data_IF_522569898933
#
_entry.id   IF_522569898933
#
_cell.length_a   1.000
_cell.length_b   1.000
_cell.length_c   1.000
_cell.angle_alpha   90.00
_cell.angle_beta   90.00
_cell.angle_gamma   90.00
#
_symmetry.space_group_name_H-M   'P 1'
#
loop_
_entity.id
_entity.type
_entity.pdbx_description
1 polymer ?
#
# COMPACT_ATOMS: atom_id res chain seq x y z
N UNK A 1 33.00 -29.96 -29.26
CA UNK A 1 32.97 -28.63 -28.44
C UNK A 1 31.75 -29.63 -27.83
N UNK A 2 32.71 -29.35 -26.29
CA UNK A 2 32.03 -30.02 -25.56
C UNK A 2 31.76 -29.45 -23.91
N UNK A 3 30.23 -29.27 -24.09
CA UNK A 3 29.83 -28.28 -22.88
C UNK A 3 29.48 -28.92 -21.42
N UNK A 4 29.98 -29.97 -21.50
CA UNK A 4 30.02 -30.48 -19.92
C UNK A 4 28.80 -30.67 -19.63
N UNK A 5 27.24 -30.92 -20.65
CA UNK A 5 26.32 -31.24 -20.29
C UNK A 5 25.63 -32.71 -20.37
N UNK A 6 25.04 -33.33 -19.62
CA UNK A 6 25.24 -35.14 -19.79
C UNK A 6 23.27 -34.92 -21.06
N UNK A 7 23.34 -35.14 -21.74
CA UNK A 7 22.77 -35.08 -22.79
C UNK A 7 21.90 -36.10 -23.34
N UNK A 8 20.58 -36.65 -23.34
CA UNK A 8 20.06 -37.58 -24.00
C UNK A 8 19.21 -37.22 -25.33
N UNK A 9 19.48 -38.06 -26.50
CA UNK A 9 18.88 -38.01 -27.75
C UNK A 9 18.60 -39.58 -27.93
N UNK A 10 17.51 -39.62 -28.41
CA UNK A 10 16.79 -41.08 -28.83
C UNK A 10 17.83 -41.59 -30.00
N UNK A 11 18.35 -40.76 -30.71
CA UNK A 11 19.53 -41.33 -31.78
C UNK A 11 20.46 -42.69 -30.77
N UNK A 12 20.23 -41.99 -30.00
CA UNK A 12 21.51 -42.80 -29.15
C UNK A 12 21.46 -43.78 -28.70
N UNK A 13 20.06 -44.29 -28.44
CA UNK A 13 19.60 -45.50 -27.83
C UNK A 13 18.62 -46.41 -28.59
N UNK A 14 19.24 -46.21 -29.96
CA UNK A 14 18.15 -47.09 -30.87
C UNK A 14 18.38 -48.84 -30.54
N UNK A 15 19.67 -48.61 -30.62
CA UNK A 15 21.15 -50.16 -30.58
C UNK A 15 20.11 -51.37 -29.68
N UNK A 16 18.86 -51.12 -29.22
CA UNK A 16 18.39 -52.37 -28.02
C UNK A 16 16.96 -52.23 -28.46
N UNK A 17 15.89 -53.27 -28.32
CA UNK A 17 14.65 -53.42 -28.74
C UNK A 17 13.71 -51.90 -26.98
N UNK A 18 13.58 -51.36 -27.35
CA UNK A 18 13.15 -50.48 -25.76
C UNK A 18 11.44 -49.89 -26.08
N UNK A 19 10.97 -50.05 -24.70
CA UNK A 19 9.55 -49.16 -25.43
C UNK A 19 9.94 -47.49 -25.02
N UNK A 20 9.60 -46.94 -26.08
CA UNK A 20 9.51 -45.62 -26.66
C UNK A 20 9.07 -44.85 -25.40
N UNK A 21 7.67 -44.97 -25.23
CA UNK A 21 6.82 -44.47 -24.53
C UNK A 21 7.33 -44.11 -23.18
N UNK A 22 7.60 -45.95 -22.82
CA UNK A 22 8.15 -45.53 -21.37
C UNK A 22 9.23 -44.90 -21.21
N UNK A 23 10.77 -45.32 -22.55
CA UNK A 23 11.81 -43.90 -22.25
C UNK A 23 11.59 -42.55 -22.59
N UNK A 24 10.64 -41.92 -23.40
CA UNK A 24 10.32 -40.75 -23.13
C UNK A 24 9.62 -40.08 -22.22
N UNK A 25 9.06 -41.52 -21.18
CA UNK A 25 8.24 -40.44 -20.39
C UNK A 25 9.41 -40.48 -19.02
N UNK A 26 10.18 -40.87 -19.13
CA UNK A 26 11.49 -41.38 -18.36
C UNK A 26 12.23 -40.25 -18.23
N UNK A 27 12.81 -39.60 -19.90
CA UNK A 27 13.72 -38.45 -19.90
C UNK A 27 12.78 -37.48 -19.64
N UNK A 28 11.14 -36.83 -19.67
CA UNK A 28 10.89 -36.04 -19.77
C UNK A 28 10.60 -35.68 -18.15
N UNK A 29 10.57 -36.89 -17.31
CA UNK A 29 10.23 -36.54 -16.20
C UNK A 29 11.46 -36.58 -15.04
N UNK A 30 12.95 -36.92 -15.82
CA UNK A 30 14.04 -36.87 -15.14
C UNK A 30 15.31 -35.92 -15.23
N UNK A 31 14.45 -35.49 -16.73
CA UNK A 31 15.97 -34.13 -17.16
C UNK A 31 15.87 -33.01 -16.44
N UNK A 32 16.47 -32.09 -16.13
CA UNK A 32 16.58 -30.84 -15.17
C UNK A 32 16.38 -30.04 -16.06
N UNK A 33 16.37 -29.89 -17.54
CA UNK A 33 15.99 -29.26 -18.33
C UNK A 33 15.67 -29.87 -19.89
N UNK A 34 14.52 -29.32 -20.69
CA UNK A 34 14.07 -30.01 -21.77
C UNK A 34 14.04 -28.94 -23.08
N UNK A 35 15.09 -29.49 -23.72
CA UNK A 35 14.91 -28.49 -25.19
C UNK A 35 14.17 -29.23 -26.17
N UNK A 36 13.17 -28.41 -27.11
CA UNK A 36 12.27 -28.27 -28.15
C UNK A 36 12.48 -27.42 -29.33
N UNK A 37 13.55 -28.36 -30.13
CA UNK A 37 14.25 -27.98 -31.29
C UNK A 37 13.01 -27.24 -32.39
N UNK A 38 12.70 -26.06 -32.32
CA UNK A 38 11.62 -25.61 -33.63
C UNK A 38 11.78 -26.28 -34.55
N UNK A 39 10.49 -26.89 -35.48
CA UNK A 39 10.86 -27.34 -36.65
C UNK A 39 9.34 -27.45 -37.07
N UNK A 40 9.03 -27.02 -38.66
CA UNK A 40 7.72 -27.22 -39.06
C UNK A 40 6.68 -28.56 -38.73
N UNK A 41 7.38 -29.73 -38.68
CA UNK A 41 6.98 -30.96 -38.64
C UNK A 41 6.95 -31.57 -37.00
N UNK A 42 7.62 -30.77 -36.25
CA UNK A 42 7.44 -31.03 -34.74
C UNK A 42 6.35 -29.80 -34.49
N UNK A 43 6.34 -28.74 -34.62
CA UNK A 43 4.90 -27.82 -34.46
C UNK A 43 3.76 -28.29 -35.27
N UNK A 44 3.61 -28.90 -36.34
CA UNK A 44 2.43 -29.22 -36.72
C UNK A 44 1.65 -30.45 -35.89
N UNK A 45 2.79 -31.35 -35.80
CA UNK A 45 2.11 -32.55 -34.63
C UNK A 45 1.82 -32.31 -33.29
N UNK A 46 2.74 -31.31 -32.56
CA UNK A 46 2.52 -30.88 -31.05
C UNK A 46 1.34 -29.84 -31.27
N UNK A 47 0.88 -29.03 -31.65
CA UNK A 47 -0.48 -28.05 -32.18
C UNK A 47 -1.19 -29.11 -32.19
N UNK A 48 -1.16 -30.35 -32.93
CA UNK A 48 -2.25 -31.39 -33.26
C UNK A 48 -3.24 -31.10 -34.60
N UNK A 49 -2.28 -30.27 -35.47
CA UNK A 49 -2.32 -30.26 -36.43
C UNK A 49 -1.87 -31.49 -37.83
N UNK A 50 -1.38 -32.81 -37.03
CA UNK A 50 -0.96 -33.59 -38.00
C UNK A 50 -1.88 -34.53 -38.02
N UNK A 51 -2.08 -35.93 -38.58
CA UNK A 51 -3.25 -36.68 -38.69
C UNK A 51 -2.80 -37.88 -37.34
N UNK A 52 -3.45 -38.22 -36.91
CA UNK A 52 -3.19 -39.08 -35.69
C UNK A 52 -2.57 -40.24 -35.88
N UNK A 53 -2.19 -40.81 -37.54
CA UNK A 53 -1.02 -41.98 -37.74
C UNK A 53 0.03 -41.54 -38.17
N UNK A 54 0.54 -40.30 -38.34
CA UNK A 54 1.23 -39.29 -38.31
C UNK A 54 2.45 -38.88 -37.02
N UNK A 55 4.15 -39.48 -36.88
CA UNK A 55 4.50 -38.46 -35.88
C UNK A 55 4.31 -38.92 -34.71
N UNK A 56 3.66 -39.97 -34.20
CA UNK A 56 2.83 -40.39 -32.49
C UNK A 56 3.13 -40.15 -31.68
N UNK A 57 4.93 -40.62 -31.35
CA UNK A 57 5.88 -40.03 -30.51
C UNK A 57 5.77 -38.65 -30.33
N UNK A 58 5.97 -37.46 -31.62
CA UNK A 58 6.32 -36.10 -31.09
C UNK A 58 4.51 -35.54 -30.89
N UNK A 59 3.48 -36.23 -31.34
CA UNK A 59 2.03 -36.12 -30.44
C UNK A 59 2.23 -36.55 -29.07
N UNK A 60 3.02 -37.32 -29.06
CA UNK A 60 2.67 -37.94 -27.63
C UNK A 60 3.47 -37.04 -26.24
N UNK A 61 4.70 -37.29 -26.83
CA UNK A 61 5.86 -35.97 -25.88
C UNK A 61 5.33 -34.77 -25.96
N UNK A 62 4.14 -34.33 -27.27
CA UNK A 62 3.41 -32.81 -26.96
C UNK A 62 2.40 -33.06 -25.92
N UNK A 63 2.22 -34.02 -25.79
CA UNK A 63 0.87 -33.89 -25.01
C UNK A 63 1.23 -33.81 -23.48
N UNK A 64 2.16 -34.73 -23.39
CA UNK A 64 2.89 -34.58 -21.89
C UNK A 64 3.51 -33.11 -21.29
N UNK A 65 4.09 -32.50 -22.37
CA UNK A 65 4.84 -31.29 -22.19
C UNK A 65 3.61 -30.15 -21.73
N UNK A 66 2.61 -30.23 -22.47
CA UNK A 66 1.08 -29.34 -22.48
C UNK A 66 0.48 -30.05 -21.23
N UNK A 67 0.69 -31.29 -20.62
CA UNK A 67 -0.08 -31.28 -19.58
C UNK A 67 0.87 -30.77 -18.24
N UNK A 68 2.11 -30.79 -18.32
CA UNK A 68 3.19 -30.55 -17.20
C UNK A 68 3.14 -28.89 -17.22
N UNK A 69 3.17 -28.09 -18.30
CA UNK A 69 3.03 -26.73 -18.51
C UNK A 69 1.60 -26.16 -17.78
N UNK A 70 0.44 -27.24 -17.81
CA UNK A 70 -1.22 -26.96 -17.20
C UNK A 70 -0.80 -26.99 -15.88
N UNK A 71 -0.06 -28.18 -15.33
CA UNK A 71 -0.08 -28.66 -14.17
C UNK A 71 1.01 -27.42 -13.01
N UNK A 72 1.97 -26.82 -13.77
CA UNK A 72 2.57 -25.93 -13.39
C UNK A 72 3.44 -25.02 -14.02
N UNK A 73 2.61 -23.86 -14.36
CA UNK A 73 3.27 -23.03 -15.73
C UNK A 73 4.44 -23.18 -15.62
N UNK A 74 5.38 -22.46 -13.83
CA UNK A 74 5.83 -21.81 -13.65
C UNK A 74 7.50 -22.30 -13.92
N UNK A 75 7.29 -23.43 -13.33
CA UNK A 75 8.65 -24.37 -13.14
C UNK A 75 8.81 -24.74 -14.78
N UNK A 76 7.41 -25.65 -14.95
CA UNK A 76 7.94 -26.18 -16.74
C UNK A 76 8.14 -24.90 -17.66
N UNK A 77 7.77 -23.75 -17.37
CA UNK A 77 7.99 -22.74 -18.50
C UNK A 77 9.80 -22.58 -18.20
N UNK A 78 10.31 -22.47 -17.11
CA UNK A 78 11.50 -22.56 -16.92
C UNK A 78 12.89 -24.01 -17.20
N UNK A 79 11.85 -24.71 -17.20
CA UNK A 79 12.47 -26.22 -17.82
C UNK A 79 12.33 -26.25 -18.90
N UNK A 80 11.50 -25.98 -19.66
CA UNK A 80 11.05 -26.49 -21.58
C UNK A 80 11.61 -25.28 -21.91
N UNK A 81 12.65 -25.03 -22.72
CA UNK A 81 13.48 -24.38 -23.01
C UNK A 81 13.27 -24.25 -25.47
N UNK A 82 12.61 -23.52 -25.23
CA UNK A 82 12.38 -23.51 -27.23
C UNK A 82 13.75 -23.09 -27.40
N UNK A 83 14.27 -23.98 -28.43
CA UNK A 83 15.41 -23.87 -29.23
C UNK A 83 15.31 -23.61 -31.17
N UNK A 84 15.66 -22.17 -31.49
CA UNK A 84 15.75 -22.39 -33.27
C UNK A 84 16.92 -22.37 -33.67
N UNK A 85 17.19 -23.61 -34.78
CA UNK A 85 18.44 -23.40 -35.10
C UNK A 85 18.80 -22.23 -36.73
N UNK A 86 19.72 -22.58 -36.88
CA UNK A 86 20.14 -21.78 -38.53
C UNK A 86 18.96 -22.27 -39.33
N UNK A 87 18.64 -20.52 -39.70
CA UNK A 87 17.59 -21.04 -40.91
C UNK A 87 16.39 -21.49 -40.63
N UNK A 88 15.97 -22.03 -39.04
CA UNK A 88 14.63 -21.89 -38.79
C UNK A 88 14.20 -20.59 -38.56
N UNK A 89 12.79 -20.76 -38.06
CA UNK A 89 12.33 -19.59 -37.74
C UNK A 89 11.52 -19.71 -36.43
N UNK A 90 11.00 -18.61 -35.53
CA UNK A 90 10.48 -18.54 -34.26
C UNK A 90 8.62 -19.11 -34.50
N UNK A 91 8.46 -19.00 -35.64
CA UNK A 91 6.59 -19.35 -36.07
C UNK A 91 6.86 -20.95 -36.45
N UNK A 92 7.98 -21.59 -36.18
CA UNK A 92 8.10 -23.34 -36.03
C UNK A 92 7.97 -23.52 -34.54
N UNK A 93 7.84 -22.66 -33.82
CA UNK A 93 7.82 -22.98 -32.17
C UNK A 93 6.12 -23.40 -31.63
N UNK A 94 5.83 -24.63 -31.12
CA UNK A 94 4.76 -24.79 -30.65
C UNK A 94 3.81 -23.83 -30.05
N UNK A 95 2.82 -23.51 -30.08
CA UNK A 95 1.89 -22.34 -29.69
C UNK A 95 1.72 -22.32 -28.56
N UNK A 96 1.55 -23.22 -27.82
CA UNK A 96 1.17 -23.24 -26.44
C UNK A 96 2.91 -23.09 -25.57
N UNK A 97 3.74 -22.97 -26.20
CA UNK A 97 5.08 -23.07 -25.76
C UNK A 97 5.43 -20.79 -25.68
N UNK A 98 4.59 -20.35 -26.59
CA UNK A 98 3.92 -18.94 -26.18
C UNK A 98 5.54 -18.23 -26.40
N UNK A 99 5.70 -18.31 -27.86
CA UNK A 99 7.37 -18.04 -28.19
C UNK A 99 7.35 -16.41 -28.64
N UNK A 100 6.33 -15.78 -28.50
CA UNK A 100 6.19 -13.98 -28.01
C UNK A 100 6.38 -13.16 -26.82
N UNK A 101 5.86 -14.38 -25.72
CA UNK A 101 5.94 -13.79 -24.16
C UNK A 101 6.82 -14.78 -23.69
N UNK A 102 7.71 -15.37 -23.81
CA UNK A 102 8.80 -16.57 -23.41
C UNK A 102 9.44 -16.42 -23.95
N UNK A 103 10.79 -16.40 -22.82
CA UNK A 103 12.01 -16.81 -23.65
C UNK A 103 12.21 -17.88 -24.45
N UNK A 104 13.23 -17.68 -25.75
CA UNK A 104 13.41 -18.97 -26.67
C UNK A 104 14.70 -18.50 -26.80
N UNK A 105 15.77 -19.61 -27.18
CA UNK A 105 16.90 -19.71 -27.70
C UNK A 105 17.16 -19.79 -29.13
N UNK A 106 17.94 -18.78 -29.94
CA UNK A 106 17.81 -18.58 -30.89
C UNK A 106 19.38 -18.84 -31.51
N UNK A 107 19.83 -20.24 -32.22
CA UNK A 107 21.06 -20.25 -32.24
C UNK A 107 21.38 -20.06 -33.57
N UNK A 108 22.32 -18.95 -34.05
CA UNK A 108 22.67 -18.69 -35.41
C UNK A 108 23.81 -19.41 -35.60
N UNK A 109 24.75 -19.66 -34.89
CA UNK A 109 25.93 -20.42 -35.52
C UNK A 109 26.10 -21.69 -34.14
N UNK A 110 26.59 -22.59 -35.16
CA UNK A 110 27.05 -23.63 -33.57
C UNK A 110 28.48 -23.55 -32.92
N UNK A 111 28.73 -22.71 -32.27
CA UNK A 111 30.28 -22.30 -31.91
C UNK A 111 29.39 -21.59 -29.94
N UNK A 112 30.81 -21.38 -29.49
CA UNK A 112 30.42 -21.47 -28.02
C UNK A 112 29.78 -20.13 -27.71
N UNK A 113 29.92 -18.99 -28.59
CA UNK A 113 29.31 -17.69 -28.34
C UNK A 113 27.54 -18.17 -28.92
N UNK A 114 27.49 -18.77 -29.82
CA UNK A 114 25.84 -19.29 -30.44
C UNK A 114 25.26 -19.83 -29.83
N UNK A 115 25.98 -20.63 -28.69
CA UNK A 115 25.12 -21.20 -28.06
C UNK A 115 24.88 -20.46 -26.39
N UNK A 116 25.91 -19.74 -26.22
CA UNK A 116 25.99 -19.16 -24.64
C UNK A 116 24.95 -18.94 -24.02
N UNK A 117 23.79 -18.09 -24.38
CA UNK A 117 22.31 -17.65 -23.65
C UNK A 117 21.61 -19.08 -23.08
N UNK A 118 21.90 -19.76 -24.13
CA UNK A 118 21.28 -21.50 -23.71
C UNK A 118 21.82 -21.97 -22.90
N UNK A 119 23.28 -21.85 -22.43
CA UNK A 119 24.46 -22.91 -21.51
C UNK A 119 23.59 -21.63 -20.40
N UNK A 120 23.75 -19.98 -20.19
CA UNK A 120 23.83 -19.12 -19.34
C UNK A 120 22.18 -19.87 -18.53
N UNK A 121 21.04 -20.19 -19.26
CA UNK A 121 19.58 -20.55 -19.09
C UNK A 121 19.86 -22.17 -18.13
N UNK A 122 20.83 -23.17 -18.97
CA UNK A 122 20.94 -24.17 -18.46
C UNK A 122 21.71 -24.30 -16.76
N UNK A 123 22.56 -23.63 -16.70
CA UNK A 123 23.86 -23.60 -16.16
C UNK A 123 22.94 -21.92 -14.55
N UNK A 124 22.31 -21.40 -14.89
CA UNK A 124 22.21 -20.59 -13.68
C UNK A 124 23.05 -19.26 -14.01
N UNK A 125 24.37 -19.62 -14.59
CA UNK A 125 25.55 -18.37 -14.45
C UNK A 125 25.12 -17.16 -15.50
N UNK A 126 24.62 -16.45 -15.43
CA UNK A 126 23.93 -14.91 -15.67
C UNK A 126 25.02 -14.06 -16.17
N UNK A 127 25.51 -13.79 -17.08
CA UNK A 127 26.55 -12.82 -17.76
C UNK A 127 26.49 -11.69 -16.45
N UNK A 128 25.05 -10.72 -16.07
CA UNK A 128 24.92 -9.71 -15.50
C UNK A 128 23.83 -10.09 -14.06
N UNK A 129 25.01 -9.93 -12.89
CA UNK A 129 24.53 -10.44 -11.87
C UNK A 129 24.01 -9.10 -11.92
N UNK A 130 22.59 -9.47 -10.22
CA UNK A 130 22.11 -8.59 -10.06
C UNK A 130 22.57 -7.53 -9.03
N UNK A 131 22.97 -6.61 -8.90
CA UNK A 131 23.63 -5.23 -8.28
C UNK A 131 22.82 -5.59 -6.52
N UNK A 132 23.91 -5.29 -5.78
CA UNK A 132 23.06 -5.24 -4.57
C UNK A 132 22.12 -3.79 -4.35
N UNK A 133 20.78 -4.69 -3.54
CA UNK A 133 19.83 -2.82 -3.75
C UNK A 133 20.58 -2.17 -2.60
N UNK A 134 20.51 -1.39 -3.08
CA UNK A 134 20.72 0.19 -2.19
C UNK A 134 19.52 0.47 -1.32
N UNK A 135 19.95 1.29 -0.66
CA UNK A 135 19.65 1.54 1.30
C UNK A 135 18.52 2.33 0.10
N UNK A 136 17.52 2.77 0.44
CA UNK A 136 16.56 3.90 -0.13
C UNK A 136 16.37 5.17 0.41
N UNK A 137 17.27 5.97 0.03
CA UNK A 137 17.33 7.19 1.36
C UNK A 137 16.23 7.76 1.79
N UNK A 138 14.77 7.34 1.26
CA UNK A 138 13.56 8.41 1.19
C UNK A 138 13.98 9.39 0.05
N UNK A 139 12.75 9.36 -0.94
CA UNK A 139 12.69 10.51 -1.54
C UNK A 139 12.34 11.39 -0.47
N UNK A 140 13.09 12.26 -0.57
CA UNK A 140 12.76 13.87 0.15
C UNK A 140 11.52 14.44 -0.75
N UNK A 141 10.20 13.72 -0.66
CA UNK A 141 9.28 14.74 -0.66
C UNK A 141 9.20 16.06 0.50
N UNK A 142 9.91 17.12 -0.10
CA UNK A 142 9.89 17.88 0.43
C UNK A 142 8.89 18.48 -0.22
N UNK A 143 7.59 18.14 0.50
CA UNK A 143 6.45 19.41 0.37
C UNK A 143 7.44 19.78 1.16
N UNK A 144 6.99 21.25 0.11
CA UNK A 144 7.05 22.54 0.82
C UNK A 144 6.14 22.63 1.50
N UNK A 145 6.79 22.88 3.51
CA UNK A 145 6.26 23.70 4.57
C UNK A 145 5.21 24.09 4.37
N UNK A 146 3.83 23.77 4.33
CA UNK A 146 2.75 24.34 4.42
C UNK A 146 2.69 25.51 5.15
N UNK A 147 2.37 27.20 4.18
CA UNK A 147 2.31 28.35 5.37
C UNK A 147 1.50 27.86 5.99
N UNK A 148 2.20 28.30 7.58
CA UNK A 148 0.93 28.36 9.04
C UNK A 148 -0.30 28.89 8.37
N UNK A 149 -1.10 27.61 9.25
CA UNK A 149 -2.41 27.92 8.45
C UNK A 149 -3.27 27.46 10.12
N UNK A 150 -4.59 29.08 10.27
CA UNK A 150 -5.07 29.01 11.60
C UNK A 150 -6.28 27.96 11.11
N UNK A 151 -6.73 26.97 12.11
CA UNK A 151 -7.89 25.96 11.69
C UNK A 151 -8.78 26.87 11.63
N UNK A 152 -9.28 28.04 12.62
CA UNK A 152 -10.01 28.49 12.54
C UNK A 152 -10.91 29.02 11.29
N UNK A 153 -9.35 29.28 10.26
CA UNK A 153 -9.76 29.86 8.94
C UNK A 153 -9.81 28.96 7.68
N UNK A 154 -9.73 27.74 8.19
CA UNK A 154 -9.90 26.38 7.60
C UNK A 154 -11.34 26.16 7.04
N UNK A 155 -11.94 26.02 5.67
CA UNK A 155 -13.14 25.21 5.40
C UNK A 155 -13.11 24.12 6.70
N UNK A 156 -14.77 24.55 7.74
CA UNK A 156 -14.62 22.82 8.18
C UNK A 156 -15.72 21.49 7.19
N UNK A 157 -15.36 20.59 7.54
CA UNK A 157 -15.97 20.14 6.24
C UNK A 157 -17.19 19.28 7.01
N UNK A 158 -17.10 19.35 8.41
CA UNK A 158 -18.48 19.26 9.30
C UNK A 158 -18.01 19.74 10.87
N UNK A 159 -19.27 20.94 11.26
CA UNK A 159 -18.91 21.03 12.80
C UNK A 159 -20.54 21.57 13.41
N UNK A 160 -20.23 21.37 14.57
CA UNK A 160 -21.36 21.76 15.28
C UNK A 160 -21.91 23.14 15.24
N UNK A 161 -23.17 23.64 15.32
CA UNK A 161 -23.95 24.65 15.33
C UNK A 161 -23.20 25.86 16.25
N UNK A 162 -22.91 25.30 17.83
CA UNK A 162 -22.38 26.37 18.54
C UNK A 162 -20.53 26.85 18.61
N UNK A 163 -19.69 25.71 17.76
CA UNK A 163 -18.58 26.44 17.36
C UNK A 163 -18.84 27.94 16.37
N UNK A 164 -18.34 29.05 16.48
CA UNK A 164 -17.87 30.01 16.26
C UNK A 164 -16.39 30.29 16.11
N UNK A 165 -15.64 30.69 14.67
CA UNK A 165 -14.21 31.12 14.80
C UNK A 165 -14.58 32.72 15.04
N UNK A 166 -13.28 33.08 16.20
CA UNK A 166 -13.61 34.16 16.57
C UNK A 166 -12.03 34.68 17.61
N UNK A 167 -12.29 35.34 18.63
CA UNK A 167 -10.90 35.78 19.63
C UNK A 167 -11.69 34.61 21.20
N UNK A 168 -10.57 34.63 21.61
CA UNK A 168 -10.77 33.91 22.99
C UNK A 168 -9.65 34.61 23.69
N UNK A 169 -10.16 34.73 25.02
CA UNK A 169 -9.46 35.57 25.97
C UNK A 169 -8.88 34.63 26.95
N UNK A 170 -7.51 33.74 26.82
CA UNK A 170 -7.25 33.15 28.21
C UNK A 170 -6.61 33.28 28.86
N UNK A 171 -6.84 33.25 30.32
CA UNK A 171 -5.72 33.79 31.35
C UNK A 171 -5.22 35.55 31.06
N UNK A 172 -6.48 36.10 30.33
CA UNK A 172 -5.81 37.81 30.01
C UNK A 172 -5.12 37.52 28.65
N UNK A 173 -4.29 36.41 28.43
CA UNK A 173 -4.05 36.38 26.79
C UNK A 173 -5.14 36.47 25.97
N UNK A 174 -4.96 37.59 24.52
CA UNK A 174 -5.67 37.42 23.47
C UNK A 174 -5.02 36.50 22.30
N UNK A 175 -5.85 35.55 21.64
CA UNK A 175 -5.93 34.39 20.62
C UNK A 175 -6.59 34.83 19.74
N UNK A 176 -5.87 35.22 18.70
CA UNK A 176 -7.07 35.38 17.19
C UNK A 176 -7.21 34.60 16.76
N UNK A 177 -8.13 34.01 15.73
CA UNK A 177 -8.15 32.86 14.90
C UNK A 177 -8.52 31.83 15.31
N UNK A 178 -9.61 31.98 16.88
CA UNK A 178 -10.12 30.89 17.81
C UNK A 178 -11.04 30.37 17.34
N UNK A 179 -11.67 29.37 17.77
CA UNK A 179 -12.49 28.21 17.79
C UNK A 179 -13.53 28.25 18.98
N UNK A 180 -14.21 29.05 19.31
CA UNK A 180 -15.14 29.67 20.39
C UNK A 180 -16.63 28.69 20.64
N UNK A 181 -16.56 27.91 21.42
CA UNK A 181 -17.82 27.08 21.80
C UNK A 181 -18.86 28.27 22.57
N UNK A 182 -20.02 28.22 22.07
CA UNK A 182 -20.79 29.17 23.07
C UNK A 182 -22.31 28.19 22.40
N UNK A 183 -22.77 27.93 23.95
CA UNK A 183 -23.82 26.59 24.19
C UNK A 183 -24.96 27.50 24.07
N UNK A 184 -26.06 27.08 22.96
CA UNK A 184 -27.24 27.71 22.32
C UNK A 184 -27.95 27.25 23.35
N UNK A 185 -28.04 26.62 24.14
CA UNK A 185 -28.63 26.14 24.95
C UNK A 185 -28.56 25.09 26.69
N UNK A 186 -29.56 26.14 27.58
CA UNK A 186 -28.55 25.63 29.20
C UNK A 186 -28.73 23.57 29.22
N UNK A 187 -28.87 23.11 27.68
CA UNK A 187 -28.47 21.48 28.11
C UNK A 187 -27.47 21.45 28.33
N UNK A 188 -27.42 20.09 29.13
CA UNK A 188 -26.60 19.35 30.40
C UNK A 188 -25.59 18.97 29.44
N UNK A 189 -25.26 18.60 28.27
CA UNK A 189 -24.01 17.71 27.61
C UNK A 189 -23.51 18.87 26.36
N UNK A 190 -23.59 19.59 26.57
CA UNK A 190 -23.15 20.71 25.37
C UNK A 190 -21.74 20.04 24.89
N UNK A 191 -21.68 19.50 23.97
CA UNK A 191 -20.44 18.50 22.65
C UNK A 191 -20.07 19.96 21.74
N UNK A 192 -18.92 20.52 21.67
CA UNK A 192 -18.49 21.06 20.76
C UNK A 192 -17.76 20.27 19.52
N UNK A 193 -17.61 20.11 18.26
CA UNK A 193 -16.75 19.37 17.24
C UNK A 193 -16.67 20.36 16.00
N UNK A 194 -15.44 20.00 15.30
CA UNK A 194 -15.07 20.41 13.77
C UNK A 194 -14.33 19.57 13.45
N UNK A 195 -14.42 19.68 12.15
CA UNK A 195 -13.40 18.28 11.26
C UNK A 195 -12.83 19.09 10.08
N UNK A 196 -11.73 19.34 9.42
CA UNK A 196 -10.70 19.77 8.42
C UNK A 196 -10.44 18.74 7.89
N UNK A 197 -9.82 19.10 6.63
CA UNK A 197 -8.87 18.30 5.85
C UNK A 197 -7.63 18.65 5.73
N UNK A 198 -6.82 17.88 5.93
CA UNK A 198 -5.33 18.05 6.74
C UNK A 198 -4.56 17.96 5.17
N UNK A 199 -5.50 17.14 4.23
CA UNK A 199 -4.17 16.64 2.91
C UNK A 199 -2.84 16.03 2.81
N UNK A 200 -2.51 15.70 3.93
CA UNK A 200 -1.39 15.02 4.17
C UNK A 200 -0.15 16.09 4.40
N UNK A 201 -0.37 17.79 4.46
CA UNK A 201 0.51 18.44 4.09
C UNK A 201 1.26 19.16 4.99
N UNK A 202 0.40 19.43 6.22
CA UNK A 202 1.39 19.43 8.20
C UNK A 202 2.25 18.42 8.56
N UNK A 203 2.53 18.94 9.71
CA UNK A 203 3.78 18.30 10.63
C UNK A 203 2.76 18.21 11.67
N UNK A 204 2.62 19.36 12.29
CA UNK A 204 1.93 19.53 13.51
C UNK A 204 1.08 20.08 13.62
N UNK A 205 0.07 20.24 14.94
CA UNK A 205 -0.85 21.23 15.34
C UNK A 205 -0.50 21.53 16.86
N UNK A 206 -0.41 23.40 16.87
CA UNK A 206 -0.37 23.77 18.18
C UNK A 206 -1.43 24.71 18.34
N UNK A 207 -1.96 24.54 19.56
CA UNK A 207 -3.20 25.28 20.19
C UNK A 207 -3.30 25.58 21.65
N UNK A 208 -4.02 26.73 22.16
CA UNK A 208 -4.37 26.83 23.77
C UNK A 208 -5.58 26.52 23.69
N UNK A 209 -5.69 25.58 25.00
CA UNK A 209 -6.95 25.13 25.78
C UNK A 209 -7.37 25.75 26.40
N UNK A 210 -9.11 26.20 27.24
CA UNK A 210 -8.97 26.98 28.20
C UNK A 210 -10.39 27.27 28.16
N UNK A 211 -11.35 27.14 29.31
CA UNK A 211 -12.16 27.90 29.66
C UNK A 211 -12.07 29.81 29.37
N UNK A 212 -13.10 30.16 28.85
CA UNK A 212 -13.19 31.44 28.86
C UNK A 212 -14.02 32.44 29.79
N UNK A 213 -13.94 33.37 30.11
CA UNK A 213 -14.06 34.09 31.01
C UNK A 213 -12.78 34.31 32.91
N UNK A 214 -13.66 34.47 33.28
CA UNK A 214 -12.71 35.60 34.55
C UNK A 214 -13.10 34.60 35.63
N UNK A 215 -12.09 34.43 36.47
CA UNK A 215 -11.61 33.15 37.65
C UNK A 215 -12.78 33.23 38.82
N UNK A 216 -14.24 34.01 38.44
CA UNK A 216 -15.07 33.76 39.61
C UNK A 216 -16.01 32.51 39.57
N UNK A 217 -15.79 31.46 38.28
CA UNK A 217 -16.78 30.54 38.77
C UNK A 217 -15.99 28.65 38.46
N UNK A 218 -15.65 28.74 39.43
CA UNK A 218 -14.74 27.94 39.98
C UNK A 218 -14.69 26.20 40.08
N UNK A 219 -16.01 26.35 39.18
CA UNK A 219 -16.79 24.59 39.53
C UNK A 219 -15.92 23.92 38.13
N UNK A 220 -16.09 25.08 37.30
CA UNK A 220 -16.48 24.41 35.51
C UNK A 220 -15.29 23.77 34.71
N UNK A 221 -15.21 22.55 34.54
CA UNK A 221 -14.06 21.33 33.79
C UNK A 221 -14.46 21.82 32.22
N UNK A 222 -13.64 22.35 31.37
CA UNK A 222 -13.80 21.80 30.26
C UNK A 222 -12.86 20.98 29.73
N UNK A 223 -13.46 19.68 29.01
CA UNK A 223 -12.51 17.96 28.29
C UNK A 223 -11.98 18.71 26.59
N UNK A 224 -11.25 18.73 26.31
CA UNK A 224 -10.69 18.91 24.75
C UNK A 224 -10.28 17.83 24.25
N UNK A 225 -10.58 17.48 23.29
CA UNK A 225 -9.75 16.15 22.60
C UNK A 225 -9.49 16.89 21.00
N UNK A 226 -8.85 15.62 20.42
CA UNK A 226 -7.93 15.79 19.48
C UNK A 226 -8.89 14.36 18.68
N UNK A 227 -8.63 14.45 17.17
CA UNK A 227 -8.72 12.77 16.77
C UNK A 227 -7.71 13.37 15.14
N UNK A 228 -7.16 12.55 14.91
CA UNK A 228 -6.46 12.56 13.84
C UNK A 228 -6.07 10.77 13.25
N UNK A 229 -7.00 11.34 12.11
CA UNK A 229 -7.61 10.44 11.19
C UNK A 229 -8.41 9.29 12.16
N UNK A 230 -9.10 10.23 12.62
CA UNK A 230 -10.38 9.29 13.25
C UNK A 230 -9.52 8.72 14.81
N UNK A 231 -8.49 8.35 14.88
CA UNK A 231 -7.92 7.78 16.49
C UNK A 231 -7.81 9.21 17.24
N UNK A 232 -8.32 9.25 18.16
CA UNK A 232 -7.83 10.17 19.42
C UNK A 232 -6.60 9.89 20.09
N UNK A 233 -5.72 11.36 19.60
CA UNK A 233 -4.32 11.33 19.82
C UNK A 233 -3.72 12.35 20.87
N UNK A 234 -5.09 12.91 21.21
CA UNK A 234 -5.11 13.67 22.51
C UNK A 234 -6.21 14.00 23.43
N UNK A 235 -6.83 13.89 24.71
CA UNK A 235 -7.98 13.84 25.24
C UNK A 235 -7.42 15.07 27.01
N UNK A 236 -7.90 15.98 27.46
CA UNK A 236 -7.52 16.66 28.58
C UNK A 236 -8.43 17.19 29.28
N UNK A 237 -8.50 17.30 30.22
CA UNK A 237 -9.80 18.37 31.32
C UNK A 237 -8.73 20.00 31.66
N UNK A 238 -9.19 21.02 31.19
CA UNK A 238 -8.46 22.12 32.00
C UNK A 238 -9.58 22.52 32.77
N UNK A 239 -9.41 23.36 34.14
CA UNK A 239 -9.64 24.39 34.86
C UNK A 239 -9.85 25.90 34.65
N UNK A 240 -11.53 26.26 34.85
CA UNK A 240 -11.06 27.97 34.66
C UNK A 240 -9.77 28.27 35.18
N UNK A 241 -9.52 29.54 34.31
CA UNK A 241 -7.91 30.06 34.60
C UNK A 241 -6.64 29.27 34.54
N UNK A 242 -6.39 28.30 33.81
CA UNK A 242 -5.47 27.38 33.77
C UNK A 242 -5.27 27.05 32.12
N UNK A 243 -5.56 27.87 31.41
CA UNK A 243 -5.31 27.18 29.54
C UNK A 243 -3.88 26.54 29.74
N UNK A 244 -4.12 25.60 28.85
CA UNK A 244 -2.78 24.86 28.58
C UNK A 244 -1.93 24.90 26.86
N UNK A 245 -1.20 24.94 26.26
CA UNK A 245 -0.70 24.56 25.60
C UNK A 245 -0.34 23.05 25.15
N UNK A 246 -0.97 23.26 23.98
CA UNK A 246 -0.70 21.36 23.84
C UNK A 246 0.01 21.60 22.20
N UNK A 247 0.46 20.41 21.79
CA UNK A 247 1.28 19.85 20.62
C UNK A 247 0.82 18.41 20.19
N UNK A 248 0.54 18.60 19.24
CA UNK A 248 -0.08 17.27 18.60
C UNK A 248 0.84 16.92 17.05
N UNK A 249 1.27 15.77 17.14
CA UNK A 249 1.40 15.43 15.34
C UNK A 249 0.65 15.10 14.29
N UNK A 250 0.86 15.39 13.72
CA UNK A 250 -0.51 15.15 12.36
C UNK A 250 0.38 14.65 10.94
N UNK A 251 1.90 14.48 11.24
CA UNK A 251 2.36 14.54 9.78
C UNK A 251 1.78 13.06 8.87
N UNK A 252 1.17 13.57 7.76
CA UNK A 252 0.76 12.76 7.04
C UNK A 252 -0.81 12.56 6.81
N UNK A 253 -1.16 12.94 7.72
CA UNK A 253 -2.88 12.56 8.16
C UNK A 253 -3.94 13.40 7.07
N UNK A 254 -4.75 12.76 6.97
CA UNK A 254 -5.52 13.63 6.09
C UNK A 254 -6.85 14.40 6.59
N UNK A 255 -7.48 13.78 7.95
CA UNK A 255 -8.10 14.71 8.55
C UNK A 255 -7.70 14.64 10.27
N UNK A 256 -8.17 15.55 10.34
CA UNK A 256 -8.43 16.41 11.73
C UNK A 256 -9.70 16.85 12.55
N UNK A 257 -10.10 16.39 13.35
CA UNK A 257 -11.09 16.98 14.31
C UNK A 257 -10.66 17.09 15.21
N UNK A 258 -11.48 18.46 16.02
CA UNK A 258 -10.97 19.38 17.33
C UNK A 258 -12.39 18.90 18.29
N UNK A 259 -12.12 18.58 19.26
CA UNK A 259 -13.70 18.82 20.04
C UNK A 259 -13.20 19.00 21.20
N UNK A 260 -14.55 19.65 22.02
CA UNK A 260 -14.83 20.36 23.28
C UNK A 260 -15.79 20.00 23.97
N UNK A 261 -15.95 19.56 24.98
CA UNK A 261 -17.44 19.28 25.82
C UNK A 261 -17.03 19.66 27.34
N UNK A 262 -18.45 19.37 27.67
CA UNK A 262 -18.57 19.79 29.49
C UNK A 262 -18.91 18.56 30.07
N UNK A 263 -18.37 18.11 31.40
CA UNK A 263 -18.97 17.21 32.00
C UNK A 263 -20.35 17.22 32.75
N UNK A 264 -21.40 16.71 32.43
CA UNK A 264 -22.49 16.45 33.23
C UNK A 264 -22.12 16.79 34.77
N UNK A 265 -21.69 16.12 35.61
CA UNK A 265 -21.22 16.31 37.45
C UNK A 265 -20.79 17.59 37.53
N UNK A 266 -20.50 18.54 36.76
CA UNK A 266 -20.32 20.08 36.99
C UNK A 266 -21.11 21.19 36.65
N UNK A 267 -21.98 20.92 36.10
CA UNK A 267 -23.58 21.26 35.37
C UNK A 267 -24.14 21.03 36.91
N UNK A 268 -24.69 20.08 37.32
CA UNK A 268 -25.43 19.93 37.70
C UNK A 268 -24.64 20.26 39.76
N UNK A 269 -23.73 20.55 39.66
CA UNK A 269 -23.61 21.37 40.85
C UNK A 269 -23.50 22.84 41.50
N UNK A 270 -24.10 23.70 40.07
CA UNK A 270 -24.18 25.05 40.28
C UNK A 270 -25.64 25.19 40.41
N UNK A 271 -26.69 24.14 39.44
CA UNK A 271 -27.64 24.24 39.63
C UNK A 271 -28.62 24.28 41.31
N UNK A 272 -27.81 23.58 41.98
CA UNK A 272 -28.44 22.98 43.24
C UNK A 272 -27.82 24.16 44.19
N UNK A 273 -26.47 25.02 43.98
CA UNK A 273 -26.17 26.34 44.79
C UNK A 273 -27.05 27.03 44.93
N UNK A 274 -27.82 27.94 43.53
CA UNK A 274 -28.35 28.91 43.28
C UNK A 274 -29.62 28.63 43.57
N UNK A 275 -30.03 28.57 45.15
CA UNK A 275 -31.73 28.28 45.44
C UNK A 275 -32.04 29.59 45.94
N UNK A 276 -31.61 30.79 46.51
CA UNK A 276 -31.94 32.08 46.97
C UNK A 276 -31.21 33.22 46.43
N UNK A 277 -30.50 33.36 45.57
CA UNK A 277 -31.16 34.58 45.24
C UNK A 277 -31.08 35.10 43.46
N UNK A 278 -32.21 35.63 43.50
CA UNK A 278 -32.62 36.41 41.67
C UNK A 278 -31.54 35.44 40.65
N UNK A 279 -32.78 34.78 40.42
CA UNK A 279 -32.73 33.63 39.18
C UNK A 279 -32.18 34.49 37.58
N UNK A 280 -31.06 34.60 37.36
CA UNK A 280 -30.33 35.11 35.62
C UNK A 280 -29.84 33.63 35.58
N UNK A 281 -30.73 33.75 34.06
CA UNK A 281 -29.74 32.43 33.14
C UNK A 281 -28.47 32.46 33.22
N UNK A 282 -27.27 32.10 33.91
CA UNK A 282 -25.88 32.40 33.82
C UNK A 282 -25.41 31.13 32.86
N UNK A 283 -25.18 31.73 31.57
CA UNK A 283 -24.53 31.27 30.21
C UNK A 283 -23.76 30.49 30.97
N UNK A 284 -23.56 29.30 30.65
CA UNK A 284 -22.22 28.53 30.46
C UNK A 284 -21.20 29.17 29.99
N UNK A 285 -19.98 29.15 30.36
CA UNK A 285 -18.79 30.20 30.18
C UNK A 285 -18.23 29.62 29.11
N UNK A 286 -17.71 30.15 28.16
CA UNK A 286 -17.55 29.60 26.93
C UNK A 286 -15.98 28.28 26.57
N UNK A 287 -16.20 27.77 25.89
CA UNK A 287 -14.76 26.66 25.33
C UNK A 287 -14.16 27.21 24.10
N UNK A 288 -12.42 27.34 24.69
CA UNK A 288 -11.87 27.76 23.03
C UNK A 288 -10.87 26.95 23.04
N UNK A 289 -10.55 26.75 21.67
CA UNK A 289 -9.10 26.09 21.07
C UNK A 289 -8.43 28.06 20.34
N UNK A 290 -7.74 28.34 21.57
CA UNK A 290 -6.91 29.03 21.10
C UNK A 290 -6.17 29.15 20.17
N UNK A 291 -5.83 29.87 18.81
CA UNK A 291 -5.55 29.51 17.96
C UNK A 291 -4.45 28.75 17.44
N UNK A 292 -5.54 27.60 17.09
CA UNK A 292 -5.34 26.72 16.58
C UNK A 292 -4.24 26.34 14.84
N UNK A 293 -3.02 26.50 15.20
CA UNK A 293 -1.93 26.47 14.05
C UNK A 293 -1.55 25.29 13.70
N UNK A 294 -1.72 25.00 11.98
CA UNK A 294 -1.72 24.14 11.73
C UNK A 294 0.47 24.29 11.03
N UNK A 295 1.15 23.71 11.10
CA UNK A 295 2.82 23.85 10.53
C UNK A 295 2.80 22.60 9.55
#
# INVERSE_FOLDING_TARGET
>A
MRMGLDVHVDLWYDNVRRDWSLWAIEQLSEADFILVIASPKFKQRADGLAPSHEGRGAQFEAAILRDNLTRNLKEQTERILPVVLPGRSIEEIPVFLNAYSTTRFEISEFTEHGVADLIVAITGDGRHQMPERGVWRGGARTTPAAEPLTVARMPWVLSTPDLRPGDAVLKGVRYIDSIVMRPSSISTEATGFLDVDLGGRFQTMCSAIGVVGDDTERSQVGLFKVHVDGVAQFERQVLPGTPEMIRVDVAGALRLRLEMSRSWRTVANDLMHGADVGWRPSRLPELAWGNPILR
#
